data_IF_749477698310
#
_entry.id   IF_749477698310
#
_cell.length_a   1.000
_cell.length_b   1.000
_cell.length_c   1.000
_cell.angle_alpha   90.00
_cell.angle_beta   90.00
_cell.angle_gamma   90.00
#
_symmetry.space_group_name_H-M   'P 1'
#
loop_
_entity.id
_entity.type
_entity.pdbx_description
1 polymer ?
#
# COMPACT_ATOMS: atom_id res chain seq x y z
N UNK A 1 12.41 -15.81 18.62
CA UNK A 1 11.30 -15.42 19.73
C UNK A 1 9.77 -15.35 18.44
N UNK A 2 8.94 -15.92 19.01
CA UNK A 2 7.84 -16.06 17.68
C UNK A 2 7.42 -14.45 18.10
N UNK A 3 7.41 -13.67 17.06
CA UNK A 3 6.51 -12.59 17.09
C UNK A 3 5.23 -12.63 17.51
N UNK A 4 5.07 -11.93 17.93
CA UNK A 4 3.20 -11.85 18.87
C UNK A 4 2.64 -11.25 17.17
N UNK A 5 2.07 -12.10 16.47
CA UNK A 5 1.11 -11.62 15.21
C UNK A 5 0.16 -10.91 15.86
N UNK A 6 -0.06 -9.80 15.73
CA UNK A 6 -0.81 -8.31 16.40
C UNK A 6 -2.46 -8.80 15.70
N UNK A 7 -3.17 -9.46 16.53
CA UNK A 7 -4.07 -10.20 16.80
C UNK A 7 -5.26 -9.19 15.41
N UNK A 8 -5.91 -9.97 14.54
CA UNK A 8 -6.48 -9.55 13.58
C UNK A 8 -7.80 -8.77 14.01
N UNK A 9 -8.24 -8.57 15.36
CA UNK A 9 -9.32 -7.92 15.98
C UNK A 9 -8.91 -6.90 16.44
N UNK A 10 -7.60 -6.36 16.78
CA UNK A 10 -6.73 -4.90 17.11
C UNK A 10 -7.18 -4.31 15.56
N UNK A 11 -7.95 -3.62 16.00
CA UNK A 11 -8.21 -2.49 14.95
C UNK A 11 -7.52 -0.98 14.88
N UNK A 12 -7.12 -0.51 16.01
CA UNK A 12 -6.02 0.33 15.96
C UNK A 12 -4.65 -0.23 15.52
N UNK A 13 -3.99 -1.33 15.79
CA UNK A 13 -2.98 -1.96 15.31
C UNK A 13 -2.60 -2.08 13.72
N UNK A 14 -4.26 -2.48 12.97
CA UNK A 14 -4.24 -2.84 12.00
C UNK A 14 -4.80 -1.45 11.07
N UNK A 15 -4.81 -0.59 11.68
CA UNK A 15 -4.86 0.72 10.77
C UNK A 15 -3.28 1.51 10.89
N UNK A 16 -2.96 1.23 11.80
CA UNK A 16 -1.53 1.79 11.61
C UNK A 16 -0.77 0.94 10.86
N UNK A 17 -0.94 -0.50 10.75
CA UNK A 17 0.13 -1.62 9.58
C UNK A 17 -0.34 -0.98 8.41
N UNK A 18 -1.74 0.02 8.03
CA UNK A 18 -2.24 -0.02 6.49
C UNK A 18 -1.71 1.39 6.26
N UNK A 19 -2.19 2.05 7.60
CA UNK A 19 -0.99 3.56 6.59
C UNK A 19 0.58 3.78 6.52
N UNK A 20 1.06 2.57 6.97
CA UNK A 20 2.37 2.23 7.06
C UNK A 20 2.83 1.56 5.82
N UNK A 21 2.08 0.24 5.15
CA UNK A 21 1.79 -0.13 3.85
C UNK A 21 1.76 0.92 2.58
N UNK A 22 2.11 2.11 2.60
CA UNK A 22 1.64 3.07 1.39
C UNK A 22 2.75 4.20 1.19
N UNK A 23 3.83 3.39 1.69
CA UNK A 23 5.13 4.59 1.79
C UNK A 23 6.00 3.68 0.71
N UNK A 24 6.58 4.56 -0.62
CA UNK A 24 7.37 3.94 -1.64
C UNK A 24 8.69 3.60 -1.46
N UNK A 25 9.44 2.58 -1.00
CA UNK A 25 10.64 2.27 -0.44
C UNK A 25 11.76 2.87 -1.31
N UNK A 26 11.66 3.02 -1.86
CA UNK A 26 12.85 3.99 -2.88
C UNK A 26 12.96 5.64 -2.77
N UNK A 27 11.04 6.23 -2.47
CA UNK A 27 11.63 7.90 -2.18
C UNK A 27 10.78 7.82 -1.00
N UNK A 28 10.36 7.08 -0.22
CA UNK A 28 9.97 7.14 1.21
C UNK A 28 8.52 8.00 1.03
N UNK A 29 7.90 9.14 -0.06
CA UNK A 29 6.50 9.44 0.29
C UNK A 29 5.80 8.46 -0.24
N UNK A 30 4.44 9.00 0.00
CA UNK A 30 3.69 8.29 0.13
C UNK A 30 3.19 7.61 -1.56
N UNK A 31 2.44 6.87 -1.83
CA UNK A 31 2.22 6.25 -3.15
C UNK A 31 1.03 6.27 -3.00
N UNK A 32 0.86 7.12 -4.14
CA UNK A 32 -0.73 6.72 -4.94
C UNK A 32 -1.43 5.75 -5.86
N UNK A 33 -2.30 5.56 -5.78
CA UNK A 33 -3.03 4.28 -6.31
C UNK A 33 -3.72 4.09 -7.15
N UNK A 34 -3.73 4.85 -8.26
CA UNK A 34 -4.76 5.05 -9.33
C UNK A 34 -4.59 3.80 -10.14
N UNK A 35 -6.20 3.76 -10.97
CA UNK A 35 -6.69 2.58 -11.85
C UNK A 35 -6.32 3.00 -12.55
N UNK A 36 -5.18 2.27 -13.51
CA UNK A 36 -4.96 2.63 -14.73
C UNK A 36 -5.97 1.65 -15.87
N UNK A 37 -6.05 1.84 -16.96
CA UNK A 37 -7.12 1.18 -18.36
C UNK A 37 -5.99 0.86 -19.32
N UNK A 38 -5.18 -0.55 -19.45
CA UNK A 38 -4.55 -0.86 -20.20
C UNK A 38 -4.95 -0.50 -21.70
N UNK A 39 -3.95 -0.37 -23.05
CA UNK A 39 -5.01 -0.03 -23.99
C UNK A 39 -5.36 -1.43 -24.37
N UNK A 40 -5.74 -2.70 -24.02
CA UNK A 40 -6.39 -3.98 -23.92
C UNK A 40 -7.62 -3.77 -23.24
N UNK A 41 -7.85 -2.87 -22.99
CA UNK A 41 -9.08 -2.54 -21.54
C UNK A 41 -9.18 -2.95 -20.47
N UNK A 42 -8.06 -3.77 -20.20
CA UNK A 42 -7.87 -4.42 -18.70
C UNK A 42 -7.41 -3.32 -18.07
N UNK A 43 -8.37 -3.29 -16.27
CA UNK A 43 -7.87 -2.53 -15.15
C UNK A 43 -6.81 -3.11 -14.49
N UNK A 44 -6.28 -2.19 -14.16
CA UNK A 44 -5.17 -2.35 -13.29
C UNK A 44 -4.71 -1.15 -12.29
N UNK A 45 -4.81 -1.67 -10.73
CA UNK A 45 -4.32 -0.70 -9.86
C UNK A 45 -2.69 -0.48 -10.02
N UNK A 46 -2.17 0.84 -10.18
CA UNK A 46 -0.96 1.12 -10.65
C UNK A 46 -0.48 2.11 -9.00
N UNK A 47 0.71 2.02 -8.75
CA UNK A 47 0.89 2.83 -8.00
C UNK A 47 1.99 3.39 -8.20
N UNK A 48 1.72 4.66 -8.11
CA UNK A 48 2.14 5.93 -8.52
C UNK A 48 3.37 6.64 -7.52
N UNK A 49 4.68 6.75 -7.79
CA UNK A 49 5.68 6.95 -6.61
C UNK A 49 6.68 7.69 -7.67
N UNK A 50 7.62 8.49 -6.81
CA UNK A 50 8.96 8.89 -7.44
C UNK A 50 8.88 9.40 -8.92
N UNK A 51 7.78 9.86 -9.41
CA UNK A 51 7.81 11.06 -10.83
C UNK A 51 7.08 10.37 -12.10
N UNK A 52 6.40 8.74 -11.63
CA UNK A 52 5.38 8.25 -13.10
C UNK A 52 3.88 8.52 -11.84
#
# INVERSE_FOLDING_TARGET
>A
MAEKAKSKTDVAARAENKSKAIVCRNCGNKVDVVMAVSPSGKKRMRRICCGE
#
